data_IF_620727178153
#
_entry.id   IF_620727178153
#
_cell.length_a   1.000
_cell.length_b   1.000
_cell.length_c   1.000
_cell.angle_alpha   90.00
_cell.angle_beta   90.00
_cell.angle_gamma   90.00
#
_symmetry.space_group_name_H-M   'P 1'
#
loop_
_entity.id
_entity.type
_entity.pdbx_description
1 polymer ?
#
# COMPACT_ATOMS: atom_id res chain seq x y z
N UNK A 1 14.14 3.41 5.06
CA UNK A 1 13.03 3.72 5.30
C UNK A 1 12.17 5.18 5.41
N UNK A 2 13.33 5.89 6.28
CA UNK A 2 12.97 7.27 6.63
C UNK A 2 12.60 8.07 5.28
N UNK A 3 12.93 7.77 4.49
CA UNK A 3 12.37 9.07 3.23
C UNK A 3 11.38 9.06 2.91
N UNK A 4 10.96 7.43 2.86
CA UNK A 4 9.38 7.12 2.58
C UNK A 4 8.59 7.38 3.62
N UNK A 5 8.80 7.63 5.03
CA UNK A 5 7.86 7.85 6.00
C UNK A 5 7.75 9.71 5.93
N UNK A 6 8.84 10.11 5.98
CA UNK A 6 9.03 11.46 5.75
C UNK A 6 8.25 12.18 4.65
N UNK A 7 8.40 11.74 3.67
CA UNK A 7 7.36 12.08 2.58
C UNK A 7 6.18 11.64 2.98
N UNK A 8 5.78 10.41 3.61
CA UNK A 8 3.72 10.48 3.67
C UNK A 8 3.94 10.96 4.97
N UNK A 9 4.38 11.41 5.82
CA UNK A 9 4.11 12.78 6.91
C UNK A 9 4.26 13.96 6.23
N UNK A 10 4.68 14.48 5.09
CA UNK A 10 4.82 16.10 4.26
C UNK A 10 3.54 16.37 3.59
N UNK A 11 3.15 14.80 2.89
CA UNK A 11 2.05 15.16 2.57
C UNK A 11 0.61 14.88 2.88
N UNK A 12 0.89 13.92 4.30
CA UNK A 12 -0.43 13.99 4.92
C UNK A 12 -0.26 15.39 6.45
N UNK A 13 0.61 16.01 6.49
CA UNK A 13 0.54 17.46 6.77
C UNK A 13 0.23 18.09 5.63
N UNK A 14 0.44 18.28 4.91
CA UNK A 14 0.05 19.42 3.59
C UNK A 14 -0.03 18.92 1.96
N UNK A 15 -1.05 18.44 2.38
CA UNK A 15 -2.01 17.75 1.16
C UNK A 15 -2.21 18.01 -0.18
N UNK A 16 -1.84 19.56 -0.05
CA UNK A 16 -1.90 20.35 -1.46
C UNK A 16 -0.60 20.75 -1.76
N UNK A 17 0.91 20.54 -1.39
CA UNK A 17 2.01 20.95 -1.28
C UNK A 17 2.34 20.35 -2.73
N UNK A 18 2.57 21.22 -3.32
CA UNK A 18 3.26 20.41 -5.24
C UNK A 18 4.18 20.16 -4.97
N UNK A 19 5.25 19.94 -3.85
CA UNK A 19 6.50 19.49 -3.83
C UNK A 19 6.29 17.78 -3.79
N UNK A 20 5.37 17.00 -3.48
CA UNK A 20 5.89 15.93 -3.46
C UNK A 20 4.35 14.96 -4.14
N UNK A 21 3.24 16.31 -5.39
CA UNK A 21 2.87 15.66 -6.25
C UNK A 21 2.81 15.43 -7.43
N UNK A 22 2.83 14.11 -8.12
CA UNK A 22 2.37 13.21 -7.19
C UNK A 22 3.45 12.22 -6.32
N UNK A 23 2.81 12.07 -4.87
CA UNK A 23 3.61 10.92 -4.66
C UNK A 23 3.80 9.13 -5.10
N UNK A 24 4.80 9.17 -5.37
CA UNK A 24 4.83 7.43 -6.23
C UNK A 24 5.72 6.72 -5.51
N UNK A 25 4.90 5.66 -4.52
CA UNK A 25 5.64 4.78 -3.77
C UNK A 25 5.88 3.80 -4.68
N UNK A 26 6.85 2.73 -4.49
CA UNK A 26 6.97 1.76 -5.40
C UNK A 26 8.07 0.53 -4.07
N UNK A 27 7.52 -0.81 -4.39
CA UNK A 27 8.53 -1.92 -3.80
C UNK A 27 7.66 -3.05 -4.00
N UNK A 28 8.61 -3.98 -3.99
CA UNK A 28 8.28 -5.36 -4.06
C UNK A 28 6.79 -5.66 -3.00
N UNK A 29 6.27 -6.45 -3.54
CA UNK A 29 5.31 -7.34 -2.68
C UNK A 29 5.32 -7.00 -1.19
N UNK A 30 4.55 -7.25 -0.07
CA UNK A 30 4.70 -7.20 0.67
C UNK A 30 5.34 -6.31 2.15
N UNK A 31 5.88 -5.28 1.44
CA UNK A 31 6.85 -4.14 2.24
C UNK A 31 5.98 -2.83 2.70
N UNK A 32 4.43 -2.71 2.54
CA UNK A 32 3.82 -1.90 3.17
C UNK A 32 3.22 -0.45 2.27
N UNK A 33 3.91 -0.81 0.99
CA UNK A 33 3.03 0.39 0.41
C UNK A 33 1.37 0.59 0.99
N UNK A 34 0.36 -0.23 0.78
CA UNK A 34 -0.39 -0.13 1.20
C UNK A 34 -1.55 0.23 2.92
N UNK A 35 -0.45 0.01 3.25
CA UNK A 35 -0.14 0.69 5.30
C UNK A 35 0.07 1.97 5.03
N UNK A 36 0.91 2.29 4.10
CA UNK A 36 1.55 3.67 4.25
C UNK A 36 0.23 4.65 3.87
N UNK A 37 -0.10 4.68 2.58
CA UNK A 37 -1.14 4.79 2.06
C UNK A 37 -2.35 4.95 2.73
N UNK A 38 -2.88 3.97 3.44
CA UNK A 38 -3.76 4.43 4.83
C UNK A 38 -3.47 5.26 5.58
N UNK A 39 -2.48 5.26 5.99
CA UNK A 39 -1.80 6.20 7.27
C UNK A 39 -1.87 7.67 6.94
N UNK A 40 -1.25 7.49 5.29
CA UNK A 40 -1.68 8.76 4.91
C UNK A 40 -2.53 9.47 5.23
N UNK A 41 -3.94 8.53 4.81
CA UNK A 41 -5.54 9.03 4.44
C UNK A 41 -6.05 9.30 5.58
N UNK A 42 -5.91 8.21 6.83
CA UNK A 42 -6.34 8.58 8.10
C UNK A 42 -6.08 9.54 8.69
N UNK A 43 -4.49 9.62 8.71
CA UNK A 43 -3.72 11.53 9.07
C UNK A 43 -4.72 12.52 8.75
N UNK A 44 -4.75 12.82 7.21
CA UNK A 44 -5.34 13.47 6.72
C UNK A 44 -7.20 13.96 7.06
N UNK A 45 -7.77 12.44 7.24
CA UNK A 45 -9.36 12.88 7.60
C UNK A 45 -9.07 12.80 9.34
N UNK A 46 -8.22 12.56 10.15
CA UNK A 46 -8.23 12.88 11.59
C UNK A 46 -8.04 14.67 11.55
N UNK A 47 -6.82 15.07 10.91
CA UNK A 47 -6.24 16.49 11.26
C UNK A 47 -6.74 17.51 10.54
N UNK A 48 -7.69 16.88 9.17
CA UNK A 48 -7.83 18.03 8.37
C UNK A 48 -9.00 17.77 7.42
N UNK A 49 -10.51 17.95 8.45
CA UNK A 49 -11.53 17.60 7.85
C UNK A 49 -12.01 18.55 6.70
N UNK A 50 -11.61 19.29 6.87
CA UNK A 50 -12.21 19.99 5.37
C UNK A 50 -11.62 19.32 3.74
N UNK A 51 -10.83 18.36 3.93
CA UNK A 51 -10.24 17.86 3.03
C UNK A 51 -11.20 16.38 2.60
N UNK A 52 -11.49 16.20 1.15
CA UNK A 52 -12.01 15.41 0.83
C UNK A 52 -11.20 13.92 0.40
N UNK A 53 -11.03 13.02 1.02
CA UNK A 53 -10.01 11.66 0.43
C UNK A 53 -10.47 10.40 -0.12
N UNK A 54 -10.31 10.23 -1.19
CA UNK A 54 -10.71 8.74 -1.28
C UNK A 54 -9.28 7.95 -1.90
N UNK A 55 -9.47 7.32 -1.13
CA UNK A 55 -8.39 5.61 -1.42
C UNK A 55 -9.48 4.62 -2.35
N UNK A 56 -8.82 3.95 -3.24
CA UNK A 56 -8.88 2.84 -4.44
C UNK A 56 -8.11 1.82 -4.58
N UNK A 57 -8.07 1.11 -4.76
CA UNK A 57 -7.34 0.31 -6.12
C UNK A 57 -7.61 0.01 -7.48
N UNK A 58 -5.95 0.38 -8.14
CA UNK A 58 -6.16 0.40 -9.70
C UNK A 58 -7.40 -1.09 -10.52
N UNK A 59 -7.26 -1.70 -9.66
CA UNK A 59 -8.68 -2.69 -9.92
C UNK A 59 -9.97 -2.19 -10.00
N UNK A 60 -10.42 -1.37 -8.91
CA UNK A 60 -11.23 -1.45 -8.39
C UNK A 60 -11.89 0.12 -9.31
N UNK A 61 -10.61 1.08 -9.64
CA UNK A 61 -10.69 1.93 -10.73
C UNK A 61 -11.37 1.38 -11.99
N UNK A 62 -10.47 0.34 -12.26
CA UNK A 62 -10.86 -0.53 -13.55
C UNK A 62 -12.50 -0.66 -14.04
N UNK A 63 -12.95 -1.70 -12.72
CA UNK A 63 -14.01 -2.24 -12.93
C UNK A 63 -15.44 -1.31 -13.12
N UNK A 64 -15.04 0.15 -11.94
CA UNK A 64 -15.95 1.41 -12.08
C UNK A 64 -15.54 2.09 -13.56
N UNK A 65 -14.85 1.97 -14.17
CA UNK A 65 -14.76 2.37 -15.94
C UNK A 65 -15.37 1.26 -16.55
N UNK A 66 -14.97 0.12 -16.65
CA UNK A 66 -15.93 -0.77 -17.61
C UNK A 66 -17.57 -0.78 -17.16
N UNK A 67 -17.78 -0.84 -16.23
CA UNK A 67 -19.34 -0.80 -15.68
C UNK A 67 -19.82 0.84 -16.18
N UNK A 68 -19.16 1.69 -16.08
CA UNK A 68 -19.50 2.93 -16.79
C UNK A 68 -19.77 3.00 -18.09
N UNK A 69 -19.12 2.44 -19.19
CA UNK A 69 -18.83 2.38 -20.30
C UNK A 69 -19.85 1.15 -20.60
N UNK A 70 -20.26 0.32 -20.20
CA UNK A 70 -21.04 -0.42 -20.61
C UNK A 70 -22.62 0.09 -19.99
N UNK A 71 -23.19 0.41 -18.94
CA UNK A 71 -24.16 1.30 -18.85
C UNK A 71 -24.27 2.43 -19.50
N UNK A 72 -23.68 3.70 -20.06
CA UNK A 72 -23.96 4.08 -21.41
C UNK A 72 -24.14 2.97 -22.23
N UNK A 73 -23.34 2.16 -23.11
CA UNK A 73 -23.51 1.47 -24.34
C UNK A 73 -25.15 1.00 -24.15
N UNK A 74 -25.80 0.44 -22.75
CA UNK A 74 -27.40 0.08 -22.82
C UNK A 74 -28.22 1.20 -22.44
N UNK A 75 -27.81 2.32 -22.47
CA UNK A 75 -28.75 3.37 -22.03
C UNK A 75 -28.76 4.23 -23.59
N UNK A 76 -27.62 4.17 -24.28
CA UNK A 76 -27.42 4.72 -25.53
C UNK A 76 -27.06 6.73 -24.50
N UNK A 77 -26.79 6.87 -23.53
CA UNK A 77 -26.35 8.21 -22.66
C UNK A 77 -24.91 8.08 -21.99
N UNK A 78 -24.59 9.25 -21.54
CA UNK A 78 -22.72 9.20 -20.95
C UNK A 78 -23.17 9.82 -19.86
N UNK A 79 -23.80 9.81 -19.29
CA UNK A 79 -24.34 9.85 -17.68
C UNK A 79 -23.34 9.20 -16.79
N UNK A 80 -23.19 7.71 -16.96
CA UNK A 80 -22.31 7.08 -16.52
C UNK A 80 -20.83 7.43 -16.25
N UNK A 81 -20.42 7.78 -17.47
CA UNK A 81 -19.05 8.18 -17.14
C UNK A 81 -18.51 9.83 -16.94
N UNK A 82 -19.79 10.53 -17.24
CA UNK A 82 -19.73 11.72 -16.02
C UNK A 82 -19.71 11.59 -15.33
N UNK A 83 -20.71 10.95 -14.12
CA UNK A 83 -20.64 10.42 -12.89
C UNK A 83 -19.29 10.01 -12.27
N UNK A 84 -18.55 9.09 -12.70
CA UNK A 84 -17.23 8.57 -12.54
C UNK A 84 -16.27 9.46 -12.60
N UNK A 85 -16.35 10.30 -13.32
CA UNK A 85 -15.70 11.66 -13.41
C UNK A 85 -15.43 12.55 -12.55
N UNK A 86 -17.00 12.72 -12.19
CA UNK A 86 -17.37 13.47 -10.98
C UNK A 86 -16.85 13.14 -9.91
N UNK A 87 -16.59 11.77 -9.54
CA UNK A 87 -16.97 10.66 -8.40
C UNK A 87 -15.27 11.22 -8.12
N UNK A 88 -14.00 10.67 -8.99
CA UNK A 88 -12.69 10.80 -8.64
C UNK A 88 -12.45 12.18 -8.90
N UNK A 89 -12.50 13.01 -9.61
CA UNK A 89 -12.37 14.53 -10.01
C UNK A 89 -12.32 15.62 -9.09
N UNK A 90 -13.70 14.99 -8.21
CA UNK A 90 -13.79 16.24 -7.10
C UNK A 90 -13.59 15.67 -5.69
N UNK A 91 -12.81 15.08 -5.63
CA UNK A 91 -11.81 14.71 -4.53
C UNK A 91 -10.46 15.45 -4.28
N UNK A 92 -9.85 15.99 -2.85
CA UNK A 92 -8.85 17.06 -2.47
C UNK A 92 -7.46 16.04 -2.60
N UNK A 93 -7.81 14.75 -2.09
CA UNK A 93 -6.40 13.40 -2.22
C UNK A 93 -7.24 12.28 -2.73
N UNK A 94 -6.55 12.20 -3.67
CA UNK A 94 -6.67 10.72 -4.62
C UNK A 94 -5.64 9.80 -4.07
N UNK A 95 -5.68 8.94 -3.52
CA UNK A 95 -4.82 7.49 -3.40
C UNK A 95 -5.35 6.40 -4.23
N UNK A 96 -4.68 6.24 -4.96
CA UNK A 96 -4.59 4.94 -5.73
C UNK A 96 -3.53 3.39 -5.67
N UNK A 97 -4.07 2.49 -5.42
CA UNK A 97 -3.23 1.38 -5.02
C UNK A 97 -2.67 0.59 -6.34
N UNK A 98 -1.88 -0.04 -6.04
CA UNK A 98 -1.68 -1.10 -7.40
C UNK A 98 -1.71 -0.46 -8.89
N UNK A 99 -1.22 0.54 -9.10
CA UNK A 99 -1.41 1.30 -10.74
C UNK A 99 -0.99 0.20 -11.70
N UNK A 100 0.22 -0.77 -11.22
CA UNK A 100 0.24 -1.76 -12.96
C UNK A 100 -0.62 -2.41 -13.30
N UNK A 101 -1.81 -2.86 -12.70
CA UNK A 101 -2.89 -3.59 -12.69
C UNK A 101 -4.05 -2.86 -13.95
N UNK A 102 -3.69 -1.38 -14.15
CA UNK A 102 -4.25 -0.51 -15.40
C UNK A 102 -3.31 -0.51 -16.73
N UNK A 103 -1.92 -0.88 -16.43
CA UNK A 103 -1.26 -0.52 -17.12
C UNK A 103 -1.23 -1.01 -18.57
N UNK A 104 -1.48 -0.73 -19.75
CA UNK A 104 -1.74 -1.60 -20.99
C UNK A 104 -3.43 -2.02 -21.06
N UNK A 105 -4.06 -1.30 -20.23
CA UNK A 105 -5.66 -1.49 -20.14
C UNK A 105 -5.69 -0.60 -20.90
N UNK A 106 -6.21 -0.30 -22.67
CA UNK A 106 -6.26 1.17 -23.02
C UNK A 106 -7.35 2.24 -22.87
N UNK A 107 -8.00 1.73 -22.60
CA UNK A 107 -10.02 2.74 -21.78
C UNK A 107 -9.62 2.85 -20.73
N UNK A 108 -9.14 2.24 -19.71
CA UNK A 108 -9.07 2.58 -18.45
C UNK A 108 -7.75 3.33 -18.16
N UNK A 109 -6.63 3.36 -18.64
CA UNK A 109 -5.44 3.90 -19.08
C UNK A 109 -5.61 4.95 -19.41
N UNK A 110 -6.40 5.19 -20.10
CA UNK A 110 -6.94 6.39 -20.44
C UNK A 110 -7.86 7.61 -19.70
N UNK A 111 -8.59 6.59 -19.12
CA UNK A 111 -9.92 7.72 -18.55
C UNK A 111 -9.02 7.95 -16.94
N UNK A 112 -8.02 6.84 -16.81
CA UNK A 112 -6.77 7.26 -15.03
C UNK A 112 -6.36 8.04 -15.44
N UNK A 113 -5.66 8.68 -16.60
CA UNK A 113 -4.93 9.81 -16.87
C UNK A 113 -5.78 10.72 -17.45
N UNK A 114 -6.84 11.00 -17.74
CA UNK A 114 -7.98 12.03 -17.55
C UNK A 114 -7.90 12.24 -16.48
N UNK A 115 -8.28 11.40 -15.32
CA UNK A 115 -9.03 11.72 -14.05
C UNK A 115 -7.39 12.84 -13.19
N UNK A 116 -5.82 11.71 -13.60
CA UNK A 116 -5.16 12.27 -12.75
C UNK A 116 -4.82 14.13 -13.65
N UNK A 117 -4.88 14.09 -14.53
CA UNK A 117 -4.23 15.19 -15.51
C UNK A 117 -5.38 16.70 -15.02
N UNK A 118 -6.52 15.88 -14.39
CA UNK A 118 -7.65 16.79 -13.96
C UNK A 118 -7.17 17.70 -12.68
N UNK A 119 -6.90 15.99 -11.68
CA UNK A 119 -6.80 16.82 -10.59
C UNK A 119 -5.14 17.30 -9.98
N UNK A 120 -4.21 16.80 -11.00
CA UNK A 120 -2.79 17.64 -11.03
C UNK A 120 -2.81 18.99 -11.11
N UNK A 121 -3.45 19.58 -12.24
CA UNK A 121 -3.80 20.50 -12.89
C UNK A 121 -4.35 21.52 -11.66
N UNK A 122 -5.61 20.77 -11.05
CA UNK A 122 -6.31 21.65 -10.07
C UNK A 122 -5.59 22.05 -8.41
N UNK A 123 -4.51 21.52 -8.50
CA UNK A 123 -3.73 21.39 -7.53
C UNK A 123 -4.06 20.28 -6.38
N UNK A 124 -4.61 19.12 -6.72
CA UNK A 124 -4.86 18.47 -5.93
C UNK A 124 -4.32 17.31 -5.57
N UNK A 125 -3.88 16.74 -4.16
CA UNK A 125 -2.58 15.70 -4.16
C UNK A 125 -3.21 14.16 -4.83
N UNK A 126 -2.31 13.89 -5.31
CA UNK A 126 -1.96 12.15 -5.83
C UNK A 126 -1.15 11.61 -5.14
N UNK A 127 -1.26 10.06 -4.55
CA UNK A 127 -0.70 9.10 -3.90
C UNK A 127 -0.81 7.89 -4.60
N UNK A 128 0.06 7.43 -5.11
CA UNK A 128 0.30 6.20 -6.32
C UNK A 128 1.20 5.46 -6.00
N UNK A 129 0.43 3.79 -5.99
CA UNK A 129 1.65 3.15 -5.20
C UNK A 129 1.52 2.02 -6.35
N UNK A 130 2.80 1.29 -6.68
CA UNK A 130 2.83 0.30 -7.58
C UNK A 130 4.08 -1.09 -7.25
N UNK A 131 4.28 -1.71 -7.29
CA UNK A 131 5.63 -3.06 -7.97
C UNK A 131 6.22 -2.35 -8.21
N UNK A 132 6.78 -2.05 -8.89
CA UNK A 132 8.05 -1.32 -9.80
C UNK A 132 7.84 0.00 -9.86
N UNK A 133 8.98 1.10 -10.19
CA UNK A 133 8.98 2.42 -10.69
C UNK A 133 8.80 2.69 -12.19
N UNK A 134 7.95 3.55 -12.39
CA UNK A 134 7.08 4.17 -13.61
C UNK A 134 8.38 3.50 -14.37
N UNK A 135 10.05 3.66 -14.63
CA UNK A 135 10.91 3.16 -15.81
C UNK A 135 10.40 2.04 -16.04
N UNK A 136 10.50 1.25 -14.81
CA UNK A 136 10.54 -0.11 -15.61
C UNK A 136 8.74 -0.97 -16.04
N UNK A 137 8.08 0.33 -16.13
CA UNK A 137 6.56 -0.09 -16.57
C UNK A 137 6.07 -0.45 -18.41
N UNK A 138 6.62 -1.36 -18.78
CA UNK A 138 6.35 -1.43 -19.77
C UNK A 138 4.83 -1.19 -20.02
N UNK A 139 4.83 -0.87 -21.44
CA UNK A 139 3.32 -0.33 -21.82
C UNK A 139 3.12 1.03 -21.71
N UNK A 140 3.11 1.64 -20.61
CA UNK A 140 3.48 2.97 -20.39
C UNK A 140 4.10 4.12 -21.57
N UNK A 141 2.90 4.87 -21.50
CA UNK A 141 3.48 5.78 -22.86
C UNK A 141 4.50 6.82 -21.66
N UNK A 142 5.37 7.11 -22.69
CA UNK A 142 6.57 8.25 -22.44
C UNK A 142 5.86 9.19 -21.47
N UNK A 143 4.76 9.87 -21.90
CA UNK A 143 4.64 11.09 -21.52
C UNK A 143 3.18 11.19 -20.16
N UNK A 144 2.92 9.51 -20.02
CA UNK A 144 2.79 9.24 -18.52
C UNK A 144 3.72 9.40 -17.34
N UNK A 145 4.91 8.11 -17.85
CA UNK A 145 5.64 8.24 -17.21
C UNK A 145 6.40 9.37 -16.64
N UNK A 146 6.48 10.57 -17.33
CA UNK A 146 7.29 11.76 -17.24
C UNK A 146 6.21 12.12 -16.20
N UNK A 147 4.49 12.17 -16.36
CA UNK A 147 4.15 12.40 -15.27
C UNK A 147 3.84 11.84 -13.91
N UNK A 148 4.47 10.60 -13.42
CA UNK A 148 4.30 9.50 -12.52
C UNK A 148 5.94 10.02 -11.87
N UNK A 149 6.89 10.89 -13.03
CA UNK A 149 8.17 11.09 -12.04
C UNK A 149 8.41 12.47 -11.86
N UNK A 150 7.08 13.41 -11.97
CA UNK A 150 7.09 14.78 -11.95
C UNK A 150 6.85 15.37 -10.56
N UNK A 151 6.44 14.20 -9.68
CA UNK A 151 6.35 14.36 -7.83
C UNK A 151 7.73 14.03 -7.62
N UNK A 152 7.31 12.67 -6.87
CA UNK A 152 8.37 12.41 -5.91
C UNK A 152 8.28 11.07 -6.10
N UNK A 153 9.13 10.17 -6.57
CA UNK A 153 9.27 8.64 -6.48
C UNK A 153 10.14 8.00 -5.47
N UNK A 154 9.97 7.16 -4.72
CA UNK A 154 10.00 6.40 -3.47
C UNK A 154 10.01 5.04 -3.80
N UNK A 155 11.18 4.91 -3.34
CA UNK A 155 11.70 3.06 -3.23
C UNK A 155 11.15 2.62 -1.61
N UNK A 156 10.71 1.58 -0.96
CA UNK A 156 9.87 1.25 -0.01
C UNK A 156 11.13 -0.05 0.23
N UNK A 157 11.78 0.12 0.38
CA UNK A 157 12.99 -0.91 1.42
C UNK A 157 12.18 -1.90 2.49
N UNK A 158 12.83 -3.20 2.03
CA UNK A 158 12.72 -4.51 3.37
C UNK A 158 12.91 -3.69 4.71
N UNK A 159 12.25 -4.17 5.56
CA UNK A 159 12.67 -3.54 7.07
C UNK A 159 13.80 -4.11 7.41
N UNK A 160 14.33 -3.78 8.59
CA UNK A 160 15.56 -3.95 9.00
C UNK A 160 15.42 -4.34 9.98
N UNK A 161 16.46 -4.64 11.18
CA UNK A 161 15.87 -5.77 12.18
C UNK A 161 15.47 -4.54 13.20
N UNK A 162 15.79 -3.60 13.35
CA UNK A 162 14.72 -2.26 14.41
C UNK A 162 13.47 -2.42 14.21
N UNK A 163 13.50 -2.22 12.55
CA UNK A 163 12.22 -2.05 12.35
C UNK A 163 10.68 -3.62 12.26
N UNK A 164 11.52 -4.58 12.20
CA UNK A 164 11.26 -6.01 12.48
C UNK A 164 10.73 -6.19 13.67
N UNK A 165 11.50 -5.99 14.65
CA UNK A 165 11.24 -5.79 16.36
C UNK A 165 10.00 -5.19 16.40
N UNK A 166 10.11 -3.39 15.58
CA UNK A 166 8.96 -2.50 16.30
C UNK A 166 7.61 -3.07 15.51
N UNK A 167 7.83 -3.47 15.02
CA UNK A 167 6.43 -4.46 13.75
C UNK A 167 5.97 -5.45 14.37
N UNK A 168 6.94 -6.35 15.20
CA UNK A 168 6.26 -7.98 15.84
C UNK A 168 5.92 -7.13 17.13
N UNK A 169 6.60 -6.04 17.75
CA UNK A 169 5.92 -5.54 19.26
C UNK A 169 4.84 -4.86 19.05
N UNK A 170 4.49 -4.18 18.08
CA UNK A 170 3.04 -3.53 17.71
C UNK A 170 2.63 -4.56 17.73
N UNK A 171 2.40 -5.48 16.57
CA UNK A 171 1.61 -7.05 16.39
C UNK A 171 1.38 -7.42 17.95
N UNK A 172 2.25 -7.82 18.79
CA UNK A 172 1.73 -8.49 20.12
C UNK A 172 0.99 -7.67 20.68
N UNK A 173 1.09 -5.74 20.93
CA UNK A 173 0.34 -5.42 21.81
C UNK A 173 -1.45 -5.59 20.98
N UNK A 174 -1.61 -5.97 20.09
CA UNK A 174 -3.30 -6.84 20.09
C UNK A 174 -3.48 -8.23 19.94
N UNK A 175 -2.22 -8.91 20.80
CA UNK A 175 -2.18 -9.96 20.93
C UNK A 175 -2.71 -10.96 22.18
N UNK A 176 -3.81 -11.87 22.68
CA UNK A 176 -4.08 -12.42 23.39
C UNK A 176 -2.78 -13.24 24.21
N UNK A 177 -1.68 -13.52 23.57
CA UNK A 177 -0.67 -14.81 23.42
C UNK A 177 0.30 -13.66 23.25
N UNK A 178 1.37 -13.53 24.53
CA UNK A 178 2.45 -12.57 24.21
C UNK A 178 3.75 -13.09 23.74
N UNK A 179 4.24 -13.65 22.96
CA UNK A 179 5.97 -13.93 22.71
C UNK A 179 7.17 -13.47 23.43
N UNK A 180 7.77 -14.26 23.42
CA UNK A 180 9.04 -13.86 24.94
C UNK A 180 10.29 -12.61 23.54
N UNK A 181 10.92 -12.39 24.13
CA UNK A 181 11.99 -10.98 23.17
C UNK A 181 12.89 -12.18 22.00
N UNK A 182 13.17 -12.90 23.29
CA UNK A 182 14.11 -14.21 22.33
C UNK A 182 13.22 -14.68 20.94
N UNK A 183 12.27 -15.19 21.09
CA UNK A 183 11.41 -15.45 19.90
C UNK A 183 10.99 -14.28 18.94
N UNK A 184 10.98 -13.60 19.30
CA UNK A 184 10.69 -12.57 18.71
C UNK A 184 12.34 -11.73 17.47
N UNK A 185 13.17 -11.86 18.63
CA UNK A 185 14.55 -11.50 17.68
C UNK A 185 14.82 -12.98 17.00
N UNK A 186 14.41 -13.83 17.21
CA UNK A 186 14.82 -15.03 16.13
C UNK A 186 14.31 -14.48 14.93
N UNK A 187 12.49 -14.40 14.79
CA UNK A 187 12.15 -14.34 13.71
C UNK A 187 12.48 -12.64 12.73
N UNK A 188 12.88 -11.87 13.65
CA UNK A 188 13.44 -10.59 13.24
C UNK A 188 14.90 -10.69 12.41
N UNK A 189 15.44 -11.79 12.93
CA UNK A 189 17.10 -12.12 12.55
C UNK A 189 16.60 -13.00 11.09
N UNK A 190 15.76 -13.76 11.09
CA UNK A 190 15.93 -14.79 9.95
C UNK A 190 14.92 -14.82 9.06
N UNK A 191 14.01 -13.93 9.12
CA UNK A 191 13.20 -13.41 8.55
C UNK A 191 13.11 -11.75 7.58
N UNK A 192 13.75 -11.52 6.93
CA UNK A 192 13.99 -10.25 6.30
C UNK A 192 13.40 -9.49 5.10
N UNK A 193 12.94 -10.65 4.66
CA UNK A 193 12.41 -10.47 2.51
C UNK A 193 11.51 -9.52 3.00
N UNK A 194 10.40 -9.32 3.74
CA UNK A 194 8.92 -8.76 3.51
C UNK A 194 8.53 -8.23 4.84
N UNK A 195 7.63 -7.53 5.41
CA UNK A 195 6.55 -7.28 6.50
C UNK A 195 5.99 -8.65 6.14
N UNK A 196 5.29 -8.67 5.00
CA UNK A 196 4.01 -10.45 5.15
C UNK A 196 4.56 -11.52 6.13
N UNK A 197 5.45 -11.75 5.42
CA UNK A 197 6.11 -13.03 5.22
C UNK A 197 6.67 -12.96 7.11
N UNK A 198 7.38 -11.86 7.31
CA UNK A 198 7.71 -11.44 8.98
C UNK A 198 6.10 -11.52 10.30
N UNK A 199 5.06 -11.07 9.50
CA UNK A 199 3.67 -11.05 10.28
C UNK A 199 3.05 -12.76 10.23
N UNK A 200 2.96 -13.50 9.05
CA UNK A 200 2.92 -14.47 8.78
C UNK A 200 3.63 -15.52 9.68
N UNK A 201 5.16 -15.30 9.82
CA UNK A 201 5.79 -16.70 10.94
C UNK A 201 4.77 -15.96 12.55
N UNK A 202 5.06 -14.90 12.48
CA UNK A 202 4.38 -14.55 14.33
C UNK A 202 2.89 -15.11 13.97
N UNK A 203 2.49 -15.27 13.04
CA UNK A 203 0.98 -15.73 13.18
C UNK A 203 1.12 -17.70 13.09
N UNK A 204 1.86 -17.76 12.90
CA UNK A 204 2.27 -19.57 12.42
C UNK A 204 2.70 -19.86 14.38
N UNK A 205 3.45 -19.04 14.66
CA UNK A 205 4.05 -19.87 16.13
C UNK A 205 2.82 -19.36 17.01
N UNK A 206 2.30 -18.36 16.88
CA UNK A 206 0.69 -18.73 17.88
C UNK A 206 0.00 -19.83 17.41
N UNK A 207 -0.67 -20.32 16.25
CA UNK A 207 -1.31 -20.79 15.74
C UNK A 207 -0.84 -22.02 16.20
N UNK A 208 0.12 -22.62 15.46
CA UNK A 208 1.27 -23.78 16.57
C UNK A 208 1.41 -24.22 18.15
N UNK A 209 0.84 -23.18 18.23
CA UNK A 209 1.18 -23.15 20.54
C UNK A 209 -0.04 -23.30 20.44
N UNK A 210 -1.65 -23.06 19.92
CA UNK A 210 -2.74 -23.34 20.35
C UNK A 210 -3.14 -24.76 20.21
N UNK A 211 -2.31 -25.31 19.02
CA UNK A 211 -2.61 -26.73 18.72
C UNK A 211 -2.06 -27.80 19.72
N UNK A 212 -0.52 -27.33 20.11
CA UNK A 212 0.71 -28.21 20.77
C UNK A 212 -0.12 -27.87 22.27
N UNK A 213 -0.69 -27.02 22.85
CA UNK A 213 -0.99 -26.58 24.01
C UNK A 213 0.03 -27.30 24.59
N UNK A 214 1.26 -26.44 24.83
CA UNK A 214 2.56 -26.21 25.94
C UNK A 214 1.81 -26.49 27.37
N UNK A 215 2.09 -27.29 28.09
CA UNK A 215 2.63 -26.68 29.43
C UNK A 215 2.74 -25.42 29.81
N UNK A 216 1.94 -24.96 30.87
CA UNK A 216 1.80 -23.41 31.01
C UNK A 216 1.78 -22.50 30.67
N UNK A 217 0.90 -22.36 29.20
CA UNK A 217 1.06 -21.52 27.95
C UNK A 217 1.92 -20.71 27.73
N UNK A 218 3.18 -21.61 28.02
CA UNK A 218 4.46 -20.91 27.39
C UNK A 218 5.04 -21.53 26.42
N UNK A 219 5.18 -20.56 25.05
CA UNK A 219 5.76 -20.98 23.83
C UNK A 219 7.57 -20.69 24.27
N UNK A 220 8.56 -21.70 24.15
CA UNK A 220 10.05 -21.60 23.95
C UNK A 220 10.55 -21.50 22.71
N UNK A 221 11.59 -21.23 22.77
CA UNK A 221 12.35 -21.11 21.37
C UNK A 221 12.11 -22.37 20.17
N UNK A 222 12.76 -23.04 20.99
CA UNK A 222 12.51 -24.84 20.26
C UNK A 222 10.86 -25.20 19.89
N UNK A 223 10.24 -24.59 19.79
CA UNK A 223 8.85 -24.31 19.57
C UNK A 223 8.64 -23.74 18.35
N UNK A 224 9.03 -22.63 18.58
CA UNK A 224 9.13 -21.44 17.51
C UNK A 224 10.19 -22.10 16.12
N UNK A 225 11.21 -22.64 16.60
CA UNK A 225 12.00 -23.31 15.61
C UNK A 225 10.99 -24.17 14.81
N UNK A 226 10.61 -25.17 15.64
CA UNK A 226 9.72 -25.82 14.75
C UNK A 226 8.48 -25.50 13.96
N UNK A 227 7.76 -24.95 14.78
CA UNK A 227 6.60 -23.83 13.93
C UNK A 227 7.30 -23.45 12.67
N UNK A 228 8.81 -22.67 12.37
CA UNK A 228 8.78 -21.60 11.65
C UNK A 228 9.81 -22.97 10.51
N UNK A 229 10.27 -23.91 10.75
CA UNK A 229 11.37 -24.77 10.12
C UNK A 229 10.90 -24.86 8.42
N UNK A 230 9.26 -24.50 7.57
CA UNK A 230 9.79 -24.11 6.48
C UNK A 230 9.42 -22.46 5.79
N UNK A 231 9.30 -21.87 6.74
CA UNK A 231 9.66 -20.64 6.96
C UNK A 231 11.16 -20.42 7.01
N UNK A 232 11.86 -20.65 7.56
CA UNK A 232 13.24 -20.89 7.53
C UNK A 232 14.19 -21.78 6.71
N UNK A 233 13.85 -22.06 6.00
CA UNK A 233 14.61 -22.93 5.08
C UNK A 233 15.97 -22.95 5.21
N UNK A 234 16.54 -24.17 5.52
CA UNK A 234 18.53 -23.90 5.03
C UNK A 234 18.46 -23.65 3.76
N UNK A 235 18.87 -23.05 3.32
CA UNK A 235 19.77 -23.06 1.67
C UNK A 235 20.57 -24.11 1.82
#
# INVERSE_FOLDING_TARGET
NNIAYNAAVAVAENPNGQLYNPLFLYSGPGLGKTHLMHSIARYILENHPEYSVMYTTSENFMNNVVDAIRTNRKTQDTAATSNLRKNYRNVDVLLIDDIQFIIGKDSTQIEFFNTFEALYQSGKQLVISSDKPPSQMEHLDMRYRSRFTSGMTIDIQPPDYEMSMAILRNKQENSDIQLNEEILDYIATNIKSNIRILEGAYNKILLFARFTKPKDNKIDLNMAKEALKDFISPN
#
